data_IF_033839186590
#
_entry.id   IF_033839186590
#
_cell.length_a   1.000
_cell.length_b   1.000
_cell.length_c   1.000
_cell.angle_alpha   90.00
_cell.angle_beta   90.00
_cell.angle_gamma   90.00
#
_symmetry.space_group_name_H-M   'P 1'
#
loop_
_entity.id
_entity.type
_entity.pdbx_description
1 polymer ?
#
# COMPACT_ATOMS: atom_id res chain seq x y z
N UNK A 1 9.95 2.18 9.43
CA UNK A 1 9.27 2.89 8.59
C UNK A 1 8.74 4.43 7.97
N UNK A 2 8.84 5.05 7.61
CA UNK A 2 8.27 6.61 7.32
C UNK A 2 7.55 6.54 6.47
N UNK A 3 6.07 7.44 6.55
CA UNK A 3 4.65 7.00 5.44
C UNK A 3 4.40 8.46 5.09
N UNK A 4 4.09 8.78 4.19
CA UNK A 4 3.99 10.18 3.98
C UNK A 4 2.60 9.62 2.54
N UNK A 5 1.75 10.49 2.79
CA UNK A 5 0.29 10.58 1.80
C UNK A 5 -0.60 12.01 2.35
N UNK A 6 -1.37 11.79 0.96
CA UNK A 6 -2.02 13.45 1.19
C UNK A 6 -3.83 12.88 2.32
N UNK A 7 -3.24 13.60 3.49
CA UNK A 7 -4.62 13.28 4.59
C UNK A 7 -5.92 13.38 3.78
N UNK A 8 -6.28 14.03 2.46
CA UNK A 8 -7.57 14.39 2.20
C UNK A 8 -8.07 13.33 1.07
N UNK A 9 -6.76 13.07 0.25
CA UNK A 9 -6.34 11.19 -0.61
C UNK A 9 -6.70 9.86 0.53
N UNK A 10 -6.40 10.00 1.57
CA UNK A 10 -6.82 9.52 2.76
C UNK A 10 -8.53 8.82 2.86
N UNK A 11 -8.75 10.44 3.43
CA UNK A 11 -10.41 10.01 3.75
C UNK A 11 -11.23 9.92 2.31
N UNK A 12 -10.94 10.50 1.62
CA UNK A 12 -11.64 10.07 -0.09
C UNK A 12 -11.79 8.46 0.13
N UNK A 13 -10.49 7.76 -0.15
CA UNK A 13 -10.29 6.22 -0.07
C UNK A 13 -10.58 5.72 1.00
N UNK A 14 -11.07 6.16 2.21
CA UNK A 14 -11.85 5.30 3.13
C UNK A 14 -13.37 5.58 3.28
N UNK A 15 -13.63 6.51 2.98
CA UNK A 15 -14.77 6.86 2.56
C UNK A 15 -15.98 6.27 1.30
N UNK A 16 -14.59 5.54 0.39
CA UNK A 16 -15.00 4.62 -0.67
C UNK A 16 -15.41 3.52 -0.53
N UNK A 17 -16.54 2.94 -0.40
CA UNK A 17 -17.00 1.22 -0.14
C UNK A 17 -15.92 0.35 -0.91
N UNK A 18 -15.77 0.49 -1.75
CA UNK A 18 -14.72 -0.54 -2.72
C UNK A 18 -13.71 -0.44 -2.03
N UNK A 19 -13.12 0.89 -1.76
CA UNK A 19 -11.32 0.48 -0.96
C UNK A 19 -11.71 0.61 0.63
N UNK A 20 -12.80 1.16 1.64
CA UNK A 20 -13.28 1.13 2.47
C UNK A 20 -11.88 1.31 4.00
N UNK A 21 -10.79 1.50 3.34
CA UNK A 21 -9.84 2.12 4.60
C UNK A 21 -8.87 3.26 3.81
N UNK A 22 -8.40 3.89 4.90
CA UNK A 22 -7.15 4.47 4.32
C UNK A 22 -5.95 4.34 4.53
N UNK A 23 -5.09 5.51 3.97
CA UNK A 23 -3.77 5.21 4.07
C UNK A 23 -3.20 4.64 5.55
N UNK A 24 -3.93 5.69 6.72
CA UNK A 24 -3.48 5.43 8.22
C UNK A 24 -3.44 3.85 8.81
N UNK A 25 -4.51 3.16 7.93
CA UNK A 25 -4.68 1.61 8.02
C UNK A 25 -3.86 0.74 7.24
N UNK A 26 -3.78 1.15 6.21
CA UNK A 26 -2.85 0.25 5.17
C UNK A 26 -1.61 -0.16 5.30
N UNK A 27 -0.83 1.66 6.62
CA UNK A 27 0.40 1.35 6.83
C UNK A 27 0.20 -0.43 7.64
N UNK A 28 -0.43 -1.37 7.98
CA UNK A 28 -0.58 -2.36 8.76
C UNK A 28 0.08 -3.57 7.72
N UNK A 29 0.07 -3.48 6.30
CA UNK A 29 0.33 -3.70 5.36
C UNK A 29 2.43 -4.28 5.68
N UNK A 30 2.88 -3.02 5.95
CA UNK A 30 3.98 -3.56 6.53
C UNK A 30 4.31 -4.19 8.06
N UNK A 31 3.62 -4.46 8.59
CA UNK A 31 3.91 -4.85 9.92
C UNK A 31 3.94 -6.32 9.85
N UNK A 32 3.34 -7.14 9.06
CA UNK A 32 4.08 -8.51 8.75
C UNK A 32 4.64 -8.77 6.91
N UNK A 33 4.88 -9.88 6.90
CA UNK A 33 5.69 -10.67 5.65
C UNK A 33 4.27 -9.79 4.67
N UNK A 34 4.66 -9.34 3.53
CA UNK A 34 4.07 -8.51 2.65
C UNK A 34 4.99 -8.70 1.45
N UNK A 35 3.60 -9.29 0.06
CA UNK A 35 4.37 -9.73 -1.11
C UNK A 35 4.66 -8.09 -1.79
N UNK A 36 6.19 -8.05 -2.12
CA UNK A 36 6.27 -6.32 -2.72
C UNK A 36 6.87 -6.59 -4.42
N UNK A 37 6.53 -6.29 -4.86
CA UNK A 37 6.87 -5.74 -6.52
C UNK A 37 7.09 -4.47 -7.12
N UNK A 38 7.96 -4.47 -7.87
CA UNK A 38 8.12 -3.12 -8.61
C UNK A 38 6.79 -3.00 -9.95
N UNK A 39 6.45 -1.77 -9.83
CA UNK A 39 5.38 -1.74 -10.83
C UNK A 39 5.50 -0.82 -12.06
N UNK A 40 6.28 0.12 -11.70
CA UNK A 40 6.87 1.13 -12.65
C UNK A 40 7.83 1.65 -12.56
N UNK A 41 8.84 2.36 -13.62
CA UNK A 41 10.24 2.64 -13.28
C UNK A 41 9.75 4.19 -13.55
N UNK A 42 9.05 4.15 -14.23
CA UNK A 42 8.60 6.06 -14.33
C UNK A 42 7.54 6.52 -14.08
N UNK A 43 7.34 7.40 -12.59
CA UNK A 43 8.00 7.39 -12.08
C UNK A 43 8.28 5.83 -11.76
N UNK A 44 9.27 5.76 -10.29
CA UNK A 44 9.51 4.34 -9.86
C UNK A 44 8.47 4.11 -8.68
N UNK A 45 7.63 3.21 -8.56
CA UNK A 45 6.57 2.16 -7.78
C UNK A 45 6.52 1.08 -7.86
N UNK A 46 6.13 0.52 -6.69
CA UNK A 46 6.24 -0.47 -5.78
C UNK A 46 5.06 -0.67 -5.41
N UNK A 47 4.43 -1.76 -5.59
CA UNK A 47 3.27 -2.49 -5.04
C UNK A 47 3.47 -3.39 -3.84
N UNK A 48 2.71 -2.98 -2.50
CA UNK A 48 2.81 -4.39 -1.24
C UNK A 48 1.34 -4.46 -1.55
N UNK A 49 1.42 -6.12 -1.40
CA UNK A 49 0.17 -6.61 -1.34
C UNK A 49 0.26 -7.55 -0.01
N UNK A 50 -0.59 -7.22 1.30
CA UNK A 50 -0.53 -7.80 2.84
C UNK A 50 -1.76 -7.64 3.50
N UNK A 51 -1.90 -8.19 4.64
CA UNK A 51 -2.65 -8.39 5.21
C UNK A 51 -3.42 -6.66 6.06
N UNK A 52 -4.42 -5.69 5.96
CA UNK A 52 -4.81 -4.97 6.97
C UNK A 52 -5.43 -5.62 7.71
N UNK A 53 -6.00 -5.77 9.37
CA UNK A 53 -6.79 -7.08 9.93
C UNK A 53 -7.08 -7.67 9.21
N UNK A 54 -7.97 -8.56 8.69
CA UNK A 54 -8.45 -9.98 8.26
C UNK A 54 -8.43 -9.38 6.61
N UNK A 55 -8.47 -8.76 6.33
CA UNK A 55 -8.47 -8.98 4.52
C UNK A 55 -7.24 -8.08 4.12
N UNK A 56 -6.37 -8.95 3.03
CA UNK A 56 -5.43 -8.85 2.17
C UNK A 56 -5.88 -7.10 1.20
N UNK A 57 -4.66 -6.42 1.27
CA UNK A 57 -5.08 -4.96 -0.02
C UNK A 57 -4.05 -4.71 -0.84
N UNK A 58 -3.75 -4.82 -1.94
CA UNK A 58 -2.76 -3.81 -2.63
C UNK A 58 -2.74 -2.77 -1.99
N UNK A 59 -1.46 -2.31 -2.02
CA UNK A 59 -1.12 -0.24 -1.88
C UNK A 59 0.08 -0.07 -2.80
N UNK A 60 -0.01 1.12 -3.41
CA UNK A 60 0.83 1.43 -4.43
C UNK A 60 1.16 2.58 -3.84
N UNK A 61 2.74 2.58 -3.80
CA UNK A 61 3.64 3.80 -3.24
C UNK A 61 4.95 3.95 -3.95
N UNK A 62 5.71 4.99 -3.39
CA UNK A 62 6.64 5.39 -4.36
C UNK A 62 7.66 5.54 -3.11
N UNK A 63 9.40 5.01 -3.04
CA UNK A 63 10.05 5.20 -2.47
C UNK A 63 10.81 7.00 -2.43
N UNK A 64 10.79 7.58 -1.68
CA UNK A 64 11.31 9.39 -1.69
C UNK A 64 12.33 9.18 -0.63
N UNK A 65 12.99 10.70 -0.70
CA UNK A 65 14.10 10.83 0.35
C UNK A 65 13.67 12.32 0.43
N UNK A 66 13.73 12.30 1.49
CA UNK A 66 13.61 14.20 2.62
C UNK A 66 14.84 14.18 3.25
N UNK A 67 15.14 15.71 3.81
CA UNK A 67 15.92 15.86 5.05
C UNK A 67 16.42 14.67 6.07
N UNK A 68 14.94 14.23 6.40
CA UNK A 68 15.66 13.23 7.41
C UNK A 68 15.45 11.85 6.95
N UNK A 69 15.56 11.71 5.69
CA UNK A 69 16.28 10.29 4.98
C UNK A 69 14.40 9.75 3.84
N UNK A 70 14.82 8.27 3.62
CA UNK A 70 13.67 7.42 3.02
C UNK A 70 12.84 7.47 3.77
N UNK A 71 11.35 8.06 3.25
CA UNK A 71 10.10 7.66 3.01
C UNK A 71 9.12 6.70 2.27
N UNK A 72 7.70 6.51 2.54
CA UNK A 72 6.99 5.94 1.55
C UNK A 72 6.30 6.49 1.44
N UNK A 73 6.04 7.25 0.23
CA UNK A 73 4.57 7.69 -0.64
C UNK A 73 3.69 7.28 -1.13
N UNK A 74 2.59 7.06 -0.47
CA UNK A 74 1.26 6.39 -0.45
C UNK A 74 0.67 6.93 -1.49
N UNK A 75 0.27 6.43 -2.72
CA UNK A 75 -0.02 6.69 -3.62
C UNK A 75 -1.53 6.07 -3.71
N UNK A 76 -1.87 5.34 -3.75
CA UNK A 76 -3.03 4.59 -3.77
C UNK A 76 -3.53 2.97 -3.18
N UNK A 77 -4.74 2.82 -2.57
CA UNK A 77 -4.77 1.32 -2.25
C UNK A 77 -6.25 0.44 -2.87
N UNK A 78 -6.37 -1.16 -2.95
CA UNK A 78 -7.39 -1.39 -3.03
C UNK A 78 -7.22 -2.78 -2.38
N UNK A 79 -8.82 -3.34 -2.28
CA UNK A 79 -9.14 -4.90 -1.80
C UNK A 79 -8.21 -5.75 -3.22
N UNK A 80 -7.45 -6.60 -2.03
CA UNK A 80 -6.44 -7.37 -4.02
C UNK A 80 -7.50 -8.17 -4.02
N UNK A 81 -7.71 -8.59 -5.04
CA UNK A 81 -7.66 -9.48 -6.18
C UNK A 81 -7.80 -10.64 -6.11
N UNK A 82 -8.33 -10.93 -6.57
CA UNK A 82 -8.66 -13.16 -6.75
C UNK A 82 -6.64 -13.29 -7.17
N UNK A 83 -6.14 -12.89 -8.34
CA UNK A 83 -4.97 -12.82 -8.73
C UNK A 83 -4.04 -11.88 -7.75
N UNK A 84 -4.30 -11.11 -7.33
CA UNK A 84 -3.28 -10.53 -5.93
C UNK A 84 -3.29 -11.48 -4.39
N UNK A 85 -4.09 -12.40 -4.60
CA UNK A 85 -4.49 -13.00 -3.04
C UNK A 85 -2.94 -14.02 -3.13
N UNK A 86 -3.77 -15.07 -4.76
CA UNK A 86 -3.03 -16.11 -5.33
C UNK A 86 -1.37 -15.27 -5.17
N UNK A 87 -0.89 -14.21 -5.89
CA UNK A 87 0.53 -13.69 -6.09
C UNK A 87 0.87 -13.51 -3.94
N UNK A 88 0.47 -13.32 -3.38
CA UNK A 88 0.28 -13.27 -2.39
C UNK A 88 0.76 -14.43 -1.56
N UNK A 89 -0.19 -15.65 -1.51
CA UNK A 89 -0.13 -17.13 -1.41
C UNK A 89 1.23 -17.74 -2.05
N UNK A 90 1.49 -17.25 -2.88
CA UNK A 90 2.78 -18.34 -3.82
C UNK A 90 3.93 -17.58 -2.99
N UNK A 91 3.90 -16.43 -2.92
CA UNK A 91 5.56 -15.62 -2.24
C UNK A 91 5.49 -15.07 -1.12
N UNK A 92 4.83 -15.29 -0.23
CA UNK A 92 4.42 -14.63 1.16
C UNK A 92 4.70 -15.73 2.61
#
# INVERSE_FOLDING_TARGET
MRFHFDERKSKRLKANPKRGIGFDEAQEIFSRPCYLDQRSDMPEQYRAIGWVGQRLYALIFEVREDMEGEYYHLVTLWKATEQERQLYEEHS
#
